data_IF_651852551977
#
_entry.id   IF_651852551977
#
_cell.length_a   1.000
_cell.length_b   1.000
_cell.length_c   1.000
_cell.angle_alpha   90.00
_cell.angle_beta   90.00
_cell.angle_gamma   90.00
#
_symmetry.space_group_name_H-M   'P 1'
#
loop_
_entity.id
_entity.type
_entity.pdbx_description
1 polymer ?
#
# COMPACT_ATOMS: atom_id res chain seq x y z
N UNK A 1 58.77 24.24 12.62
CA UNK A 1 57.37 25.13 12.70
C UNK A 1 56.49 24.02 13.08
N UNK A 2 56.58 23.82 14.36
CA UNK A 2 55.07 23.75 15.06
C UNK A 2 53.39 24.70 14.53
N UNK A 3 53.01 23.47 13.64
CA UNK A 3 51.65 24.09 13.46
C UNK A 3 50.49 24.25 15.30
N UNK A 4 50.07 25.72 15.59
CA UNK A 4 49.55 25.59 16.78
C UNK A 4 48.87 24.93 16.99
N UNK A 5 48.54 23.73 18.09
CA UNK A 5 47.57 22.71 18.36
C UNK A 5 46.30 22.95 18.84
N UNK A 6 46.13 24.30 19.29
CA UNK A 6 44.77 24.84 19.20
C UNK A 6 43.92 25.30 18.42
N UNK A 7 44.56 25.45 17.17
CA UNK A 7 43.36 25.77 15.59
C UNK A 7 42.57 24.47 15.48
N UNK A 8 43.63 23.60 15.57
CA UNK A 8 42.80 22.21 15.27
C UNK A 8 42.07 21.70 15.59
N UNK A 9 41.59 21.79 17.42
CA UNK A 9 41.13 21.53 18.14
C UNK A 9 39.31 22.29 18.13
N UNK A 10 39.31 23.62 17.91
CA UNK A 10 38.43 24.16 17.83
C UNK A 10 37.84 24.73 16.30
N UNK A 11 38.85 23.75 15.23
CA UNK A 11 37.82 23.64 13.67
C UNK A 11 37.30 22.24 14.08
N UNK A 12 37.79 21.19 14.51
CA UNK A 12 37.44 19.97 14.85
C UNK A 12 35.90 20.61 15.44
N UNK A 13 35.80 20.91 16.56
CA UNK A 13 34.50 21.54 17.45
C UNK A 13 33.36 22.17 16.46
N UNK A 14 33.95 23.05 15.93
CA UNK A 14 33.18 24.16 14.69
C UNK A 14 32.41 22.89 13.80
N UNK A 15 33.55 22.09 12.95
CA UNK A 15 32.85 20.89 12.37
C UNK A 15 31.73 19.87 13.15
N UNK A 16 32.18 19.42 14.38
CA UNK A 16 31.03 18.28 15.12
C UNK A 16 30.06 19.16 15.54
N UNK A 17 30.08 20.62 15.85
CA UNK A 17 28.61 21.22 16.18
C UNK A 17 27.86 21.58 14.98
N UNK A 18 28.50 21.76 13.74
CA UNK A 18 27.93 21.72 12.43
C UNK A 18 27.04 20.45 11.81
N UNK A 19 27.55 19.40 12.36
CA UNK A 19 27.16 17.99 12.48
C UNK A 19 25.74 17.72 13.22
N UNK A 20 25.71 18.33 13.52
CA UNK A 20 24.46 18.55 14.99
C UNK A 20 23.18 19.21 14.25
N UNK A 21 22.83 19.31 13.02
CA UNK A 21 21.58 19.38 12.64
C UNK A 21 21.21 19.14 11.12
N UNK A 22 20.48 18.22 11.37
CA UNK A 22 19.02 17.88 10.85
C UNK A 22 18.36 16.44 10.82
N UNK A 23 18.40 15.67 11.93
CA UNK A 23 17.15 14.87 11.91
C UNK A 23 16.06 15.40 11.57
N UNK A 24 15.82 15.28 10.14
CA UNK A 24 14.27 15.39 9.29
C UNK A 24 13.64 14.35 9.31
N UNK A 25 12.52 14.65 10.77
CA UNK A 25 11.44 13.71 10.46
C UNK A 25 10.46 13.50 9.26
N UNK A 26 10.48 12.81 8.84
CA UNK A 26 9.66 12.79 7.52
C UNK A 26 8.25 11.58 7.90
N UNK A 27 6.96 12.49 7.75
CA UNK A 27 6.10 11.92 8.06
C UNK A 27 4.81 11.91 6.58
N UNK A 28 4.01 10.96 6.77
CA UNK A 28 3.17 10.51 6.00
C UNK A 28 1.93 10.77 6.14
N UNK A 29 1.10 11.75 6.15
CA UNK A 29 -0.40 11.78 6.58
C UNK A 29 -1.11 10.49 6.31
N UNK A 30 -1.86 10.08 6.73
CA UNK A 30 -2.79 9.20 6.43
C UNK A 30 -4.12 9.81 6.91
N UNK A 31 -5.03 9.22 6.57
CA UNK A 31 -6.43 9.71 5.80
C UNK A 31 -7.00 8.59 5.88
N UNK A 32 -8.32 8.85 6.91
CA UNK A 32 -9.48 8.02 7.68
C UNK A 32 -10.52 7.29 6.38
N UNK A 33 -10.45 6.03 6.48
CA UNK A 33 -11.40 5.35 5.19
C UNK A 33 -13.38 4.76 6.31
N UNK A 34 -13.81 5.67 5.67
CA UNK A 34 -15.53 5.25 6.04
C UNK A 34 -15.69 3.95 5.63
N UNK A 35 -15.60 3.08 6.67
CA UNK A 35 -15.89 1.62 6.25
C UNK A 35 -17.13 1.22 6.44
N UNK A 36 -17.49 0.05 5.24
CA UNK A 36 -18.69 -0.29 4.96
C UNK A 36 -19.43 -0.78 6.72
N UNK A 37 -18.32 -1.00 7.37
CA UNK A 37 -19.30 -1.23 8.76
C UNK A 37 -20.04 -0.25 9.56
N UNK A 38 -18.96 0.83 9.26
CA UNK A 38 -19.75 2.07 9.57
C UNK A 38 -20.97 3.02 8.79
N UNK A 39 -20.77 2.22 7.53
CA UNK A 39 -22.34 2.79 6.76
C UNK A 39 -23.09 1.66 7.18
N UNK A 40 -22.66 0.37 7.12
CA UNK A 40 -23.64 -0.50 7.82
C UNK A 40 -24.23 -0.08 9.72
N UNK A 41 -23.34 0.08 10.16
CA UNK A 41 -23.93 0.61 11.54
C UNK A 41 -24.97 2.11 11.71
N UNK A 42 -24.60 2.70 10.54
CA UNK A 42 -25.11 4.08 10.45
C UNK A 42 -27.13 3.37 10.28
N UNK A 43 -26.90 2.08 8.96
CA UNK A 43 -28.16 1.45 8.74
C UNK A 43 -28.63 0.23 9.62
N UNK A 44 -28.06 0.30 10.55
CA UNK A 44 -28.03 -0.94 11.67
C UNK A 44 -29.59 -1.72 11.68
N UNK A 45 -30.57 -1.14 11.49
CA UNK A 45 -32.21 -1.84 11.54
C UNK A 45 -32.16 -2.88 10.28
N UNK A 46 -32.27 -2.75 9.07
CA UNK A 46 -31.94 -3.31 7.74
C UNK A 46 -31.07 -4.74 7.79
N UNK A 47 -29.65 -4.48 8.33
CA UNK A 47 -28.12 -5.23 8.28
C UNK A 47 -28.78 -6.51 8.96
N UNK A 48 -29.10 -6.35 10.56
CA UNK A 48 -29.26 -7.28 11.53
C UNK A 48 -30.09 -8.92 10.93
N UNK A 49 -31.52 -8.05 9.88
CA UNK A 49 -32.03 -8.99 9.31
C UNK A 49 -31.32 -10.36 8.53
N UNK A 50 -30.46 -9.39 7.86
CA UNK A 50 -29.50 -10.26 6.93
C UNK A 50 -28.57 -11.00 7.61
N UNK A 51 -27.56 -10.47 8.55
CA UNK A 51 -26.73 -11.12 9.42
C UNK A 51 -27.69 -12.46 9.71
N UNK A 52 -28.27 -12.54 10.49
CA UNK A 52 -29.21 -13.62 11.28
C UNK A 52 -29.55 -14.69 10.22
N UNK A 53 -30.15 -14.04 9.11
CA UNK A 53 -30.50 -14.94 7.87
C UNK A 53 -29.15 -15.48 7.25
N UNK A 54 -27.81 -15.05 7.20
CA UNK A 54 -27.05 -16.17 6.60
C UNK A 54 -26.60 -16.69 7.71
N UNK A 55 -26.15 -16.46 9.07
CA UNK A 55 -25.99 -16.78 10.35
C UNK A 55 -26.84 -18.44 10.02
N UNK A 56 -27.75 -18.12 9.93
CA UNK A 56 -29.13 -19.48 10.02
C UNK A 56 -28.49 -19.99 8.57
N UNK A 57 -28.05 -20.07 7.81
CA UNK A 57 -27.86 -20.61 6.62
C UNK A 57 -26.24 -21.41 6.76
N UNK A 58 -25.45 -21.13 7.65
CA UNK A 58 -23.98 -21.30 7.73
C UNK A 58 -23.81 -22.45 8.63
N UNK A 59 -25.17 -22.05 9.47
CA UNK A 59 -25.46 -23.59 10.76
C UNK A 59 -25.66 -24.93 10.23
N UNK A 60 -26.16 -24.59 9.30
CA UNK A 60 -26.55 -26.04 8.35
C UNK A 60 -25.77 -27.20 7.28
N UNK A 61 -25.10 -26.14 7.21
CA UNK A 61 -23.26 -26.48 6.64
C UNK A 61 -22.33 -26.70 6.70
N UNK A 62 -21.83 -26.98 8.17
CA UNK A 62 -20.29 -27.04 8.72
C UNK A 62 -20.26 -28.92 9.40
N UNK A 63 -20.26 -29.44 8.13
CA UNK A 63 -19.27 -30.60 8.47
C UNK A 63 -17.93 -30.53 8.17
N UNK A 64 -16.97 -31.07 9.05
CA UNK A 64 -15.58 -31.22 8.86
C UNK A 64 -14.07 -29.81 9.53
N UNK A 65 -14.10 -30.86 10.55
CA UNK A 65 -12.60 -30.28 11.02
C UNK A 65 -11.29 -29.76 9.89
N UNK A 66 -10.72 -28.90 10.25
CA UNK A 66 -9.55 -28.52 9.87
C UNK A 66 -8.91 -27.61 10.86
N UNK A 67 -7.48 -27.87 11.08
CA UNK A 67 -6.66 -27.12 11.77
C UNK A 67 -6.36 -25.51 11.59
N UNK A 68 -5.77 -24.79 12.47
CA UNK A 68 -5.96 -23.38 12.19
C UNK A 68 -5.07 -22.80 11.32
N UNK A 69 -5.94 -22.91 10.58
CA UNK A 69 -5.59 -21.49 9.24
C UNK A 69 -5.66 -20.49 10.22
N UNK A 70 -4.62 -19.49 10.43
CA UNK A 70 -4.32 -18.47 11.06
C UNK A 70 -5.11 -17.43 10.13
N UNK A 71 -6.20 -16.94 9.79
CA UNK A 71 -7.02 -16.24 8.95
C UNK A 71 -6.88 -15.03 9.21
N UNK A 72 -5.97 -14.02 8.32
CA UNK A 72 -6.06 -12.58 8.58
C UNK A 72 -6.78 -12.03 7.42
N UNK A 73 -8.06 -11.78 7.84
CA UNK A 73 -9.27 -11.04 7.03
C UNK A 73 -9.28 -10.10 7.49
N UNK A 74 -9.09 -9.00 7.24
CA UNK A 74 -9.66 -7.46 7.20
C UNK A 74 -9.26 -6.42 5.86
N UNK A 75 -9.82 -6.05 5.36
CA UNK A 75 -9.43 -5.13 4.35
C UNK A 75 -11.05 -4.35 4.47
N UNK A 76 -11.91 -4.00 5.59
CA UNK A 76 -12.72 -3.52 5.82
C UNK A 76 -12.79 -2.86 7.46
N UNK A 77 -12.13 -2.97 7.98
CA UNK A 77 -11.25 -2.07 9.36
C UNK A 77 -9.77 -1.60 8.83
N UNK A 78 -9.60 -1.78 7.81
CA UNK A 78 -8.34 -0.69 6.92
C UNK A 78 -8.87 0.78 7.05
N UNK A 79 -8.25 1.39 7.96
CA UNK A 79 -9.17 2.46 8.31
C UNK A 79 -8.37 3.37 8.04
N UNK A 80 -7.59 3.35 7.52
CA UNK A 80 -6.34 4.40 6.89
C UNK A 80 -5.82 4.33 5.99
N UNK A 81 -5.39 4.68 4.83
CA UNK A 81 -4.75 5.04 3.63
C UNK A 81 -3.94 6.61 3.72
N UNK A 82 -2.67 5.91 3.22
CA UNK A 82 -2.04 7.64 2.32
C UNK A 82 -2.15 7.35 1.14
N UNK A 83 -1.75 8.83 0.45
CA UNK A 83 -0.77 8.74 -1.28
C UNK A 83 0.16 8.33 -1.36
N UNK A 84 0.83 8.13 -2.26
CA UNK A 84 1.61 7.65 -3.13
C UNK A 84 1.75 8.54 -4.43
N UNK A 85 2.69 8.66 -5.30
CA UNK A 85 2.66 8.73 -6.56
C UNK A 85 3.78 7.71 -6.98
N UNK A 86 3.43 7.30 -8.63
CA UNK A 86 4.87 6.20 -8.95
C UNK A 86 4.27 7.27 -10.39
N UNK A 87 5.71 7.12 -11.05
CA UNK A 87 6.38 7.42 -12.26
C UNK A 87 7.12 9.08 -12.27
N UNK A 88 6.88 9.22 -13.60
CA UNK A 88 7.67 10.57 -13.95
C UNK A 88 6.34 11.19 -15.29
N UNK A 89 5.48 12.38 -14.96
CA UNK A 89 5.52 12.71 -14.10
C UNK A 89 4.78 12.15 -12.86
N UNK A 90 3.76 11.81 -11.56
CA UNK A 90 3.72 11.35 -11.00
C UNK A 90 2.10 11.33 -10.64
N UNK A 91 1.68 9.60 -10.61
CA UNK A 91 0.30 9.17 -10.60
C UNK A 91 0.13 9.09 -9.61
N UNK A 92 -0.77 9.44 -8.87
CA UNK A 92 -1.40 9.07 -7.59
C UNK A 92 -1.91 7.96 -7.52
N UNK A 93 -1.78 7.07 -6.25
CA UNK A 93 -2.65 6.21 -5.65
C UNK A 93 -2.62 6.37 -4.04
N UNK A 94 -3.94 5.98 -3.41
CA UNK A 94 -4.34 5.73 -2.25
C UNK A 94 -4.02 4.25 -1.59
N UNK A 95 -3.29 4.14 -1.07
CA UNK A 95 -2.72 2.92 -0.21
C UNK A 95 -2.78 2.48 1.23
N UNK A 96 -2.80 1.27 1.19
CA UNK A 96 -2.70 1.10 2.52
C UNK A 96 -1.21 0.71 3.49
N UNK A 97 -0.67 1.44 4.11
CA UNK A 97 0.20 1.31 4.66
C UNK A 97 0.59 0.23 5.66
N UNK A 98 0.51 -1.38 4.95
CA UNK A 98 -0.26 -2.42 5.43
C UNK A 98 1.87 -2.59 6.41
N UNK A 99 2.01 -3.17 7.40
CA UNK A 99 2.98 -3.69 8.59
C UNK A 99 3.36 -5.21 8.27
N UNK A 100 2.25 -6.21 7.48
CA UNK A 100 2.01 -7.04 8.01
C UNK A 100 2.10 -8.18 6.28
N UNK A 101 2.88 -7.35 5.43
CA UNK A 101 3.39 -7.63 4.24
C UNK A 101 4.42 -7.18 3.42
N UNK A 102 5.17 -7.49 2.11
CA UNK A 102 6.28 -6.70 1.69
C UNK A 102 6.22 -6.31 0.55
N UNK A 103 5.04 -6.45 -0.48
CA UNK A 103 4.88 -6.18 -1.56
C UNK A 103 3.73 -4.85 -1.87
N UNK A 104 4.57 -3.98 -3.00
CA UNK A 104 4.13 -3.20 -2.95
C UNK A 104 3.36 -3.13 -4.39
N UNK A 105 1.74 -3.23 -4.44
CA UNK A 105 0.86 -3.50 -5.94
C UNK A 105 -0.30 -1.94 -6.32
N UNK A 106 -0.41 -2.18 -7.39
CA UNK A 106 -1.52 -0.81 -7.67
C UNK A 106 -2.48 -1.67 -8.92
N UNK A 107 -3.47 -1.42 -9.14
CA UNK A 107 -4.20 -1.84 -10.28
C UNK A 107 -3.31 -1.12 -11.72
N UNK A 108 -3.31 -2.12 -12.43
CA UNK A 108 -3.17 -1.59 -13.94
C UNK A 108 -3.66 -1.54 -14.99
N UNK A 109 -3.32 -0.45 -15.96
CA UNK A 109 -4.29 0.16 -17.05
C UNK A 109 -4.92 -1.23 -17.78
N UNK A 110 -3.93 -2.31 -17.96
CA UNK A 110 -4.32 -3.26 -18.64
C UNK A 110 -5.26 -4.10 -17.58
N UNK A 111 -5.59 -3.97 -16.86
CA UNK A 111 -6.61 -4.69 -15.72
C UNK A 111 -8.05 -4.77 -16.84
N UNK A 112 -8.49 -6.08 -17.14
CA UNK A 112 -9.58 -6.15 -17.42
C UNK A 112 -10.90 -5.12 -16.92
N UNK A 113 -11.66 -4.89 -17.56
CA UNK A 113 -12.95 -3.66 -17.44
C UNK A 113 -14.12 -4.50 -16.14
N UNK A 114 -14.43 -5.66 -16.71
CA UNK A 114 -15.19 -6.29 -15.63
C UNK A 114 -14.52 -6.60 -14.18
N UNK A 115 -13.17 -6.30 -14.01
CA UNK A 115 -12.50 -6.68 -12.78
C UNK A 115 -13.03 -5.16 -11.86
N UNK A 116 -14.23 -5.21 -11.14
CA UNK A 116 -14.66 -4.33 -10.00
C UNK A 116 -13.22 -3.66 -9.33
N UNK A 117 -12.16 -3.94 -9.17
CA UNK A 117 -10.99 -3.42 -8.39
C UNK A 117 -9.84 -2.22 -9.64
N UNK A 118 -10.42 -2.90 -10.88
CA UNK A 118 -10.23 -2.19 -12.05
C UNK A 118 -10.69 -0.67 -11.98
N UNK A 119 -12.05 -0.84 -12.31
CA UNK A 119 -13.46 0.18 -12.56
C UNK A 119 -13.37 1.39 -11.43
N UNK A 120 -13.07 0.73 -10.14
CA UNK A 120 -13.69 1.78 -9.14
C UNK A 120 -11.97 2.09 -7.98
N UNK A 121 -11.24 1.77 -9.12
CA UNK A 121 -9.44 2.98 -8.40
C UNK A 121 -8.98 3.27 -9.74
N UNK A 122 -7.74 3.88 -9.02
CA UNK A 122 -6.85 5.24 -10.28
C UNK A 122 -6.34 3.87 -10.75
N UNK A 123 -5.65 3.66 -11.93
CA UNK A 123 -4.77 2.82 -12.56
C UNK A 123 -3.64 3.43 -13.25
N UNK A 124 -2.46 2.57 -12.97
CA UNK A 124 -1.06 2.95 -13.47
C UNK A 124 -1.01 2.64 -14.32
N UNK A 125 -0.69 3.97 -15.60
CA UNK A 125 -0.51 4.35 -17.05
C UNK A 125 1.35 4.00 -17.42
N UNK A 126 1.62 3.13 -17.36
CA UNK A 126 3.33 2.99 -17.50
C UNK A 126 3.41 3.61 -19.38
N UNK A 127 2.87 4.04 -20.04
CA UNK A 127 3.10 4.61 -20.87
C UNK A 127 3.38 6.41 -20.49
N UNK A 128 2.77 6.57 -19.89
CA UNK A 128 2.94 8.22 -18.68
C UNK A 128 4.15 8.15 -18.06
N UNK A 129 4.75 7.25 -18.03
CA UNK A 129 6.25 7.14 -17.04
C UNK A 129 7.08 7.55 -17.51
N UNK A 130 8.10 8.51 -17.63
CA UNK A 130 9.49 8.28 -18.59
C UNK A 130 10.22 7.82 -17.66
N UNK A 131 10.18 7.40 -16.25
CA UNK A 131 10.88 6.57 -15.31
C UNK A 131 10.38 5.31 -15.18
N UNK A 132 9.27 5.05 -16.06
CA UNK A 132 9.06 3.49 -15.78
C UNK A 132 10.44 2.77 -17.02
N UNK A 133 10.39 1.35 -16.19
CA UNK A 133 11.22 0.30 -16.49
C UNK A 133 10.85 -0.91 -16.39
N UNK A 134 10.03 -1.77 -17.86
CA UNK A 134 9.91 -2.83 -17.67
C UNK A 134 10.38 -4.02 -17.25
N UNK A 135 9.33 -5.32 -16.05
CA UNK A 135 10.42 -6.24 -15.75
C UNK A 135 9.75 -7.39 -15.78
N UNK A 136 8.01 -7.43 -16.07
CA UNK A 136 7.23 -7.93 -16.55
C UNK A 136 7.16 -9.81 -16.62
N UNK A 137 7.98 -9.82 -15.06
CA UNK A 137 7.61 -11.00 -14.47
C UNK A 137 5.92 -11.81 -13.99
N UNK A 138 5.80 -12.30 -14.25
CA UNK A 138 4.41 -12.66 -13.66
C UNK A 138 3.96 -12.68 -11.73
N UNK A 139 3.68 -12.01 -11.52
CA UNK A 139 3.51 -12.52 -9.83
C UNK A 139 1.84 -12.57 -9.34
N UNK A 140 1.84 -13.53 -8.28
CA UNK A 140 0.51 -13.68 -7.37
C UNK A 140 0.33 -13.61 -6.22
N UNK A 141 -0.30 -12.58 -5.75
CA UNK A 141 -0.58 -12.92 -4.43
C UNK A 141 -2.04 -13.95 -4.01
N UNK A 142 -1.92 -14.61 -2.83
CA UNK A 142 -3.26 -15.26 -2.29
C UNK A 142 -3.50 -14.77 -0.96
N UNK A 143 -4.29 -14.21 -0.45
CA UNK A 143 -4.82 -13.44 0.70
C UNK A 143 -5.69 -14.34 0.93
N UNK A 144 -6.26 -14.73 2.48
CA UNK A 144 -7.24 -15.83 3.16
C UNK A 144 -8.90 -15.60 2.36
N UNK A 145 -9.63 -14.12 1.73
CA UNK A 145 -10.92 -14.43 1.32
C UNK A 145 -10.32 -13.72 -0.31
N UNK A 146 -9.51 -14.34 -1.23
CA UNK A 146 -9.22 -13.73 -2.16
C UNK A 146 -7.42 -14.22 -3.35
N UNK A 147 -7.27 -13.51 -4.56
CA UNK A 147 -6.27 -13.52 -5.01
C UNK A 147 -6.30 -12.46 -5.77
N UNK A 148 -4.94 -11.89 -6.29
CA UNK A 148 -4.50 -10.74 -6.73
C UNK A 148 -3.47 -11.58 -8.33
N UNK A 149 -3.52 -11.50 -9.49
CA UNK A 149 -2.29 -11.66 -10.16
C UNK A 149 -2.29 -10.32 -11.39
N UNK A 150 -0.97 -10.38 -11.85
CA UNK A 150 -0.69 -9.25 -12.42
C UNK A 150 0.99 -9.55 -13.10
N UNK A 151 1.94 -8.15 -13.44
CA UNK A 151 2.95 -8.53 -13.49
C UNK A 151 4.17 -7.54 -13.02
N UNK A 152 4.96 -7.61 -12.76
CA UNK A 152 6.65 -7.16 -11.90
C UNK A 152 6.71 -5.71 -12.30
N UNK A 153 6.82 -4.46 -12.23
CA UNK A 153 7.41 -3.80 -12.97
C UNK A 153 8.47 -2.58 -12.17
N UNK A 154 9.09 -1.55 -12.45
CA UNK A 154 10.00 -0.75 -11.51
C UNK A 154 9.57 0.55 -11.98
N UNK A 155 9.66 1.26 -11.18
CA UNK A 155 9.14 3.13 -11.85
C UNK A 155 9.70 4.21 -10.18
N UNK A 156 9.90 5.32 -10.53
CA UNK A 156 9.90 5.88 -9.19
C UNK A 156 8.61 6.45 -8.72
N UNK A 157 9.19 5.88 -7.22
CA UNK A 157 7.63 5.94 -5.65
C UNK A 157 8.22 7.27 -5.11
N UNK A 158 7.45 8.26 -5.15
CA UNK A 158 7.16 9.29 -4.38
C UNK A 158 6.42 8.86 -3.24
N UNK A 159 6.48 8.56 -2.04
CA UNK A 159 5.94 8.82 -0.66
C UNK A 159 5.73 10.50 -0.37
N UNK A 160 4.95 10.46 0.06
CA UNK A 160 3.98 11.94 0.25
C UNK A 160 4.81 13.26 -0.85
N UNK A 161 3.44 13.76 -1.29
CA UNK A 161 3.97 13.82 -3.01
C UNK A 161 4.57 15.20 -3.50
N UNK A 162 5.53 15.31 -2.83
CA UNK A 162 6.49 16.36 -3.04
C UNK A 162 7.97 16.39 -2.49
N UNK A 163 8.40 15.38 -1.56
CA UNK A 163 9.59 15.59 -0.93
C UNK A 163 10.72 14.49 -1.46
N UNK A 164 10.66 13.02 -1.23
CA UNK A 164 11.38 11.95 -1.41
C UNK A 164 10.90 11.16 -2.43
N UNK A 165 11.83 10.83 -3.79
CA UNK A 165 11.62 9.71 -4.70
C UNK A 165 12.47 8.69 -4.47
N UNK A 166 12.20 7.96 -4.67
CA UNK A 166 12.74 6.54 -4.10
C UNK A 166 12.57 5.36 -5.25
N UNK A 167 13.71 4.84 -5.75
CA UNK A 167 13.25 4.07 -7.08
C UNK A 167 12.81 2.66 -6.50
N UNK A 168 11.51 2.63 -6.89
CA UNK A 168 11.19 1.23 -7.02
C UNK A 168 11.41 0.09 -7.48
N UNK A 169 12.10 -0.89 -7.62
CA UNK A 169 12.71 -2.09 -8.15
C UNK A 169 11.32 -2.91 -8.62
N UNK A 170 10.48 -3.24 -7.42
CA UNK A 170 9.78 -4.52 -7.95
C UNK A 170 8.01 -3.88 -7.26
N UNK A 171 7.25 -3.06 -8.01
CA UNK A 171 5.92 -3.25 -8.17
C UNK A 171 4.99 -3.95 -9.00
N UNK A 172 4.26 -4.52 -8.06
CA UNK A 172 3.14 -5.11 -8.67
C UNK A 172 1.80 -4.70 -9.37
N UNK A 173 1.95 -4.71 -10.70
CA UNK A 173 0.96 -4.40 -11.33
C UNK A 173 -0.27 -5.36 -11.42
N UNK A 174 -1.29 -5.00 -11.20
CA UNK A 174 -2.40 -6.23 -11.10
C UNK A 174 -3.09 -6.08 -12.22
N UNK A 175 -3.01 -7.49 -12.83
CA UNK A 175 -4.55 -7.43 -14.37
C UNK A 175 -5.85 -8.16 -14.02
N UNK A 176 -5.78 -8.55 -12.96
CA UNK A 176 -6.77 -9.80 -12.42
C UNK A 176 -7.15 -9.38 -10.93
N UNK A 177 -8.03 -9.94 -10.12
CA UNK A 177 -8.73 -10.06 -8.62
C UNK A 177 -9.69 -10.64 -8.79
N UNK A 178 -10.05 -11.27 -7.63
CA UNK A 178 -11.25 -12.16 -7.19
C UNK A 178 -11.09 -12.21 -6.05
N UNK A 179 -12.31 -12.18 -5.26
CA UNK A 179 -12.71 -12.18 -4.29
C UNK A 179 -13.18 -14.07 -4.02
N UNK A 180 -12.80 -14.83 -2.94
CA UNK A 180 -13.62 -15.98 -2.82
C UNK A 180 -14.35 -15.46 -1.81
#
# INVERSE_FOLDING_TARGET
>A
MKLPTSISVVTLIVIISLDLSWAHLHRVKLHKMETARRTLQSHQNNVQHLVNKYKALNAIMSDDGASPVEPLTDYLDAQYYGEIGLGTPPQSFKVIFDTGSSNLWVPSQKCKWTDIACWLHNKYDSTKSSTYKKNGTDFAIRYGTGSLKGFLSSDVLSVSVMLEQLLCNKIGLMTSHSQQ
#
